data_IF_540391349931
#
_entry.id   IF_540391349931
#
_cell.length_a   1.000
_cell.length_b   1.000
_cell.length_c   1.000
_cell.angle_alpha   90.00
_cell.angle_beta   90.00
_cell.angle_gamma   90.00
#
_symmetry.space_group_name_H-M   'P 1'
#
loop_
_entity.id
_entity.type
_entity.pdbx_description
1 polymer ?
#
# COMPACT_ATOMS: atom_id res chain seq x y z
N UNK A 1 11.45 8.77 -3.42
CA UNK A 1 10.75 7.76 -3.23
C UNK A 1 9.15 8.18 -3.76
N UNK A 2 8.69 9.43 -3.57
CA UNK A 2 7.60 9.81 -4.56
C UNK A 2 7.82 9.66 -5.97
N UNK A 3 8.65 9.66 -6.93
CA UNK A 3 8.72 9.43 -8.41
C UNK A 3 9.16 7.77 -7.72
N UNK A 4 9.36 7.28 -7.35
CA UNK A 4 9.47 5.73 -7.69
C UNK A 4 8.25 4.85 -7.12
N UNK A 5 7.36 5.73 -6.21
CA UNK A 5 6.06 5.36 -6.49
C UNK A 5 5.03 5.84 -6.99
N UNK A 6 4.88 6.48 -7.88
CA UNK A 6 4.39 7.63 -9.27
C UNK A 6 4.84 6.30 -10.38
N UNK A 7 6.23 5.57 -10.40
CA UNK A 7 6.76 5.28 -11.45
C UNK A 7 6.04 3.61 -11.64
N UNK A 8 5.36 3.40 -10.11
CA UNK A 8 4.97 2.06 -9.58
C UNK A 8 3.64 1.79 -10.30
N UNK A 9 2.80 3.05 -9.99
CA UNK A 9 1.64 3.17 -10.52
C UNK A 9 1.43 3.14 -11.88
N UNK A 10 1.90 3.84 -13.04
CA UNK A 10 2.45 3.99 -13.97
C UNK A 10 2.70 2.69 -14.69
N UNK A 11 3.45 1.96 -14.42
CA UNK A 11 3.62 0.49 -14.91
C UNK A 11 2.67 -0.45 -14.61
N UNK A 12 1.84 -0.41 -13.58
CA UNK A 12 0.89 -1.17 -13.29
C UNK A 12 -0.10 -1.03 -14.69
N UNK A 13 -0.24 0.43 -14.37
CA UNK A 13 -1.19 0.69 -15.83
C UNK A 13 -1.21 0.25 -17.25
N UNK A 14 0.17 0.52 -17.57
CA UNK A 14 0.97 -0.08 -18.96
C UNK A 14 0.66 -1.65 -18.67
N UNK A 15 1.07 -2.18 -17.90
CA UNK A 15 0.98 -3.96 -17.90
C UNK A 15 -0.18 -4.35 -17.95
N UNK A 16 -1.18 -3.67 -17.47
CA UNK A 16 -2.98 -4.01 -17.62
C UNK A 16 -2.73 -3.70 -18.98
N UNK A 17 -2.55 -2.57 -19.52
CA UNK A 17 -3.29 -2.68 -20.99
C UNK A 17 -2.58 -3.82 -21.57
N UNK A 18 -0.89 -3.66 -21.62
CA UNK A 18 -0.16 -4.79 -22.15
C UNK A 18 -0.67 -6.09 -22.39
N UNK A 19 -1.04 -6.48 -21.19
CA UNK A 19 -1.34 -8.18 -20.56
C UNK A 19 -2.89 -8.12 -20.67
N UNK A 20 -3.40 -7.56 -21.49
CA UNK A 20 -4.89 -7.44 -21.52
C UNK A 20 -5.61 -8.13 -22.24
N UNK A 21 -4.95 -8.67 -23.41
CA UNK A 21 -5.09 -9.86 -24.37
C UNK A 21 -4.88 -11.57 -23.84
N UNK A 22 -3.98 -11.29 -22.92
CA UNK A 22 -3.46 -12.46 -22.53
C UNK A 22 -4.38 -12.78 -21.48
N UNK A 23 -4.77 -11.99 -20.63
CA UNK A 23 -6.25 -12.50 -19.92
C UNK A 23 -5.51 -12.41 -18.36
N UNK A 24 -4.39 -12.00 -18.37
CA UNK A 24 -3.60 -11.68 -16.92
C UNK A 24 -3.96 -10.23 -16.51
N UNK A 25 -4.28 -10.41 -15.02
CA UNK A 25 -4.59 -9.48 -14.03
C UNK A 25 -3.54 -8.80 -13.65
N UNK A 26 -3.86 -7.19 -13.42
CA UNK A 26 -2.69 -6.77 -12.47
C UNK A 26 -3.20 -5.88 -11.86
N UNK A 27 -3.45 -5.95 -10.38
CA UNK A 27 -3.39 -5.23 -9.39
C UNK A 27 -2.57 -4.38 -8.59
N UNK A 28 -2.91 -3.41 -7.88
CA UNK A 28 -1.83 -2.67 -7.24
C UNK A 28 -2.45 -2.73 -5.87
N UNK A 29 -1.79 -2.67 -4.78
CA UNK A 29 -2.29 -1.86 -3.46
C UNK A 29 -1.62 -0.74 -2.67
N UNK A 30 -1.80 0.25 -2.46
CA UNK A 30 -1.51 1.47 -2.20
C UNK A 30 -1.87 1.84 -0.83
N UNK A 31 -1.19 1.39 0.76
CA UNK A 31 -1.68 1.32 1.98
C UNK A 31 -1.16 2.59 2.37
N UNK A 32 -1.71 3.43 3.10
CA UNK A 32 -1.08 4.01 3.74
C UNK A 32 -0.05 4.19 5.37
N UNK A 33 -0.43 4.10 6.51
CA UNK A 33 0.31 4.13 7.03
C UNK A 33 0.59 2.44 7.43
N UNK A 34 1.48 1.43 7.49
CA UNK A 34 1.74 0.46 7.63
C UNK A 34 2.69 0.18 8.83
N UNK A 35 2.90 -0.73 10.03
CA UNK A 35 3.17 -0.58 10.96
C UNK A 35 4.75 -1.76 10.58
N UNK A 36 5.75 -1.41 10.02
CA UNK A 36 6.46 -2.18 9.25
C UNK A 36 8.56 -2.04 9.63
N UNK A 37 9.01 -2.33 9.27
CA UNK A 37 10.64 -2.13 9.52
C UNK A 37 10.86 -0.81 8.61
N UNK A 38 9.98 -0.53 7.54
CA UNK A 38 10.62 0.18 6.92
C UNK A 38 11.09 1.93 7.29
N UNK A 39 10.32 2.46 8.83
CA UNK A 39 10.72 3.41 9.16
C UNK A 39 11.88 3.23 10.03
N UNK A 40 12.14 2.00 10.60
CA UNK A 40 13.94 2.02 10.60
C UNK A 40 14.73 2.34 10.13
N UNK A 41 14.60 1.70 8.64
CA UNK A 41 15.61 1.44 7.17
C UNK A 41 15.62 2.81 6.94
N UNK A 42 14.55 3.50 6.72
CA UNK A 42 14.37 4.76 6.26
C UNK A 42 15.32 6.12 7.27
N UNK A 43 15.46 5.95 8.44
CA UNK A 43 15.86 6.44 9.25
C UNK A 43 17.23 6.06 10.04
N UNK A 44 17.58 5.16 9.10
CA UNK A 44 19.15 4.67 9.01
C UNK A 44 18.94 3.50 10.96
N UNK A 45 17.83 2.85 10.94
CA UNK A 45 18.28 2.28 12.27
C UNK A 45 17.86 3.00 13.76
N UNK A 46 17.38 4.09 13.25
CA UNK A 46 16.95 5.29 14.46
C UNK A 46 15.52 4.48 14.66
N UNK A 47 15.82 3.92 15.83
CA UNK A 47 14.13 3.01 16.42
C UNK A 47 13.33 4.29 16.75
N UNK A 48 14.12 5.32 17.92
CA UNK A 48 13.25 6.06 18.24
C UNK A 48 12.30 7.24 17.09
N UNK A 49 13.54 7.63 16.10
CA UNK A 49 12.48 8.51 14.93
C UNK A 49 11.39 7.53 14.05
N UNK A 50 11.78 6.28 14.07
CA UNK A 50 10.94 5.27 13.31
C UNK A 50 9.31 5.15 14.45
N UNK A 51 9.80 5.13 15.65
CA UNK A 51 8.34 5.13 16.60
C UNK A 51 7.56 5.98 16.45
N UNK A 52 8.20 7.33 16.56
CA UNK A 52 7.83 8.58 16.12
C UNK A 52 6.84 8.76 15.27
N UNK A 53 7.01 8.10 14.37
CA UNK A 53 5.91 8.14 12.89
C UNK A 53 5.00 7.44 13.50
N UNK A 54 4.47 6.36 14.34
CA UNK A 54 3.16 6.05 14.70
C UNK A 54 2.85 6.31 16.19
N UNK A 55 3.26 7.00 16.11
CA UNK A 55 2.83 7.82 17.34
C UNK A 55 1.51 8.25 17.49
N UNK A 56 0.32 7.85 18.49
CA UNK A 56 -0.69 8.10 18.56
C UNK A 56 -1.88 7.59 17.29
N UNK A 57 -1.14 6.87 16.68
CA UNK A 57 -1.91 6.36 15.42
C UNK A 57 -1.87 4.77 15.26
N UNK A 58 -3.13 4.34 15.15
CA UNK A 58 -3.14 2.45 15.42
C UNK A 58 -3.48 2.32 13.46
N UNK A 59 -1.85 2.19 12.82
CA UNK A 59 -1.53 2.14 12.03
C UNK A 59 -1.78 0.87 11.22
N UNK A 60 -1.58 0.49 10.42
CA UNK A 60 -1.90 -1.00 9.26
C UNK A 60 -0.99 -2.05 9.57
N UNK A 61 -1.41 -3.12 10.20
CA UNK A 61 0.13 -3.93 10.26
C UNK A 61 -0.45 -4.80 8.80
N UNK A 62 1.27 -5.67 8.24
CA UNK A 62 1.08 -6.52 7.56
C UNK A 62 0.19 -7.26 7.06
N UNK A 63 -0.49 -7.98 8.35
CA UNK A 63 -0.98 -8.92 7.67
C UNK A 63 -2.60 -8.20 7.54
N UNK A 64 -2.73 -7.37 7.70
CA UNK A 64 -3.70 -6.33 6.87
C UNK A 64 -4.02 -6.38 5.37
N UNK A 65 -2.73 -6.01 5.25
CA UNK A 65 -2.29 -6.05 3.62
C UNK A 65 -2.76 -7.14 3.13
N UNK A 66 -1.92 -7.91 3.77
CA UNK A 66 -1.78 -9.83 3.47
C UNK A 66 -3.09 -10.31 2.86
N UNK A 67 -4.04 -9.75 3.91
CA UNK A 67 -5.78 -10.02 3.72
C UNK A 67 -6.18 -9.74 2.19
N UNK A 68 -5.82 -8.75 2.31
CA UNK A 68 -6.43 -7.38 1.19
C UNK A 68 -5.93 -8.27 -0.18
N UNK A 69 -5.10 -8.87 -0.28
CA UNK A 69 -4.07 -9.19 -1.51
C UNK A 69 -4.73 -10.45 -1.72
N UNK A 70 -4.73 -11.38 -0.71
CA UNK A 70 -5.60 -12.61 -0.65
C UNK A 70 -7.47 -12.25 -1.02
N UNK A 71 -7.94 -11.64 -0.87
CA UNK A 71 -9.28 -11.41 -1.08
C UNK A 71 -9.11 -10.94 -2.98
N UNK A 72 -8.10 -9.97 -3.38
CA UNK A 72 -7.79 -9.49 -4.59
C UNK A 72 -7.79 -11.00 -5.81
N UNK A 73 -6.47 -12.15 -4.94
CA UNK A 73 -6.47 -13.10 -6.17
C UNK A 73 -7.58 -14.57 -5.60
N UNK A 74 -8.56 -14.28 -5.01
CA UNK A 74 -9.43 -15.09 -4.79
C UNK A 74 -10.67 -14.58 -5.16
N UNK A 75 -10.99 -13.82 -6.25
CA UNK A 75 -12.20 -13.09 -7.20
C UNK A 75 -11.99 -14.16 -8.51
N UNK A 76 -13.38 -13.55 -9.30
CA UNK A 76 -14.28 -14.63 -10.32
C UNK A 76 -13.06 -14.02 -11.32
N UNK A 77 -12.64 -15.05 -12.36
CA UNK A 77 -11.73 -14.84 -13.74
C UNK A 77 -11.82 -13.60 -14.42
N UNK A 78 -13.32 -13.05 -14.41
CA UNK A 78 -13.56 -11.92 -15.34
C UNK A 78 -13.81 -10.30 -14.64
N UNK A 79 -13.07 -10.55 -13.08
CA UNK A 79 -12.79 -9.51 -12.29
C UNK A 79 -11.62 -8.69 -11.86
N UNK A 80 -10.98 -8.35 -11.80
CA UNK A 80 -10.09 -7.22 -11.90
C UNK A 80 -10.09 -6.04 -10.66
N UNK A 81 -9.30 -6.21 -9.88
CA UNK A 81 -9.15 -4.58 -8.92
C UNK A 81 -7.97 -4.32 -9.34
N UNK A 82 -8.28 -3.29 -9.97
CA UNK A 82 -7.08 -2.46 -10.38
C UNK A 82 -6.13 -1.70 -9.76
N UNK A 83 -6.70 -1.05 -8.79
CA UNK A 83 -6.17 -0.60 -7.60
C UNK A 83 -7.30 -0.43 -6.47
N UNK A 84 -6.20 -0.86 -5.46
CA UNK A 84 -7.21 -0.59 -3.89
C UNK A 84 -6.00 0.29 -3.19
N UNK A 85 -6.60 1.33 -2.56
CA UNK A 85 -6.33 1.98 -1.17
C UNK A 85 -6.61 1.76 0.16
N UNK A 86 -5.59 1.21 1.17
CA UNK A 86 -6.05 0.70 2.15
C UNK A 86 -5.91 1.80 3.18
N UNK A 87 -6.50 2.44 3.84
CA UNK A 87 -5.95 3.74 4.87
C UNK A 87 -6.22 3.06 6.52
N UNK A 88 -5.05 3.37 7.26
CA UNK A 88 -5.92 3.54 8.74
C UNK A 88 -7.16 4.25 8.96
N UNK A 89 -8.08 3.85 9.55
CA UNK A 89 -9.31 4.69 10.25
C UNK A 89 -8.97 6.12 10.12
N UNK A 90 -7.67 6.50 11.03
CA UNK A 90 -7.29 7.70 11.62
C UNK A 90 -6.54 8.77 10.70
N UNK A 91 -6.21 8.17 8.85
CA UNK A 91 -5.70 8.66 8.16
C UNK A 91 -6.58 8.70 6.97
N UNK A 92 -6.81 10.32 6.64
CA UNK A 92 -7.60 10.48 5.02
C UNK A 92 -6.29 10.35 3.92
N UNK A 93 -5.02 10.85 4.06
CA UNK A 93 -4.35 10.80 3.01
C UNK A 93 -2.97 11.05 3.71
N UNK A 94 -1.69 11.60 2.58
CA UNK A 94 -0.28 11.71 3.13
C UNK A 94 -0.37 12.68 3.98
N UNK A 95 -1.17 13.85 3.83
CA UNK A 95 -1.35 14.60 5.03
C UNK A 95 -2.24 14.97 6.19
N UNK A 96 -3.17 14.18 5.76
CA UNK A 96 -4.54 13.77 7.11
C UNK A 96 -4.43 12.77 7.92
N UNK A 97 -3.57 13.27 9.15
CA UNK A 97 -3.75 11.99 10.23
C UNK A 97 -4.10 12.46 11.76
N UNK A 98 -5.17 11.92 12.36
CA UNK A 98 -5.05 12.48 13.51
C UNK A 98 -4.60 11.57 14.42
N UNK A 99 -3.94 12.44 15.56
CA UNK A 99 -2.93 11.76 16.54
C UNK A 99 -4.13 11.86 17.58
N UNK A 100 -4.23 10.54 18.44
CA UNK A 100 -4.45 10.75 19.72
C UNK A 100 -3.76 11.31 20.43
#
# INVERSE_FOLDING_TARGET
YCASKHAVHAISQAMRADLLSAGIKVGEVRPGMVETEFSEVRFHGDKERAAGVYKGVEALQGEDIAEAIHWMLSLPAHMNVNDIVLMPTCQAGAYYTYRK
#
